data_IF_464889881586
#
_entry.id   IF_464889881586
#
_cell.length_a   1.000
_cell.length_b   1.000
_cell.length_c   1.000
_cell.angle_alpha   90.00
_cell.angle_beta   90.00
_cell.angle_gamma   90.00
#
_symmetry.space_group_name_H-M   'P 1'
#
loop_
_entity.id
_entity.type
_entity.pdbx_description
1 polymer ?
#
# COMPACT_ATOMS: atom_id res chain seq x y z
N UNK A 1 -7.97 -7.90 -1.15
CA UNK A 1 -9.44 -7.30 -0.59
C UNK A 1 -9.64 -6.71 0.19
N UNK A 2 -8.96 -7.26 1.43
CA UNK A 2 -8.67 -6.81 2.97
C UNK A 2 -8.07 -5.33 3.01
N UNK A 3 -7.09 -5.15 2.29
CA UNK A 3 -6.48 -3.13 2.70
C UNK A 3 -7.64 -2.56 1.74
N UNK A 4 -7.99 -2.86 0.64
CA UNK A 4 -9.19 -1.74 0.24
C UNK A 4 -10.13 -1.13 1.14
N UNK A 5 -10.70 -2.75 1.69
CA UNK A 5 -12.06 -2.44 2.90
C UNK A 5 -11.20 -1.14 3.93
N UNK A 6 -9.93 -1.89 4.33
CA UNK A 6 -10.09 -1.01 5.54
C UNK A 6 -9.67 0.31 4.96
N UNK A 7 -9.05 0.93 3.98
CA UNK A 7 -9.21 2.10 3.90
C UNK A 7 -10.54 2.99 3.09
N UNK A 8 -11.33 1.92 3.06
CA UNK A 8 -12.76 2.40 2.64
C UNK A 8 -13.36 2.95 4.04
N UNK A 9 -12.88 1.90 4.95
CA UNK A 9 -13.71 1.92 6.48
C UNK A 9 -13.04 3.49 6.86
N UNK A 10 -11.97 3.52 6.40
CA UNK A 10 -10.97 4.89 7.03
C UNK A 10 -12.04 6.37 6.13
N UNK A 11 -12.18 6.09 5.20
CA UNK A 11 -12.97 7.58 4.38
C UNK A 11 -14.64 7.68 4.91
N UNK A 12 -15.22 6.70 5.77
CA UNK A 12 -16.51 6.20 6.32
C UNK A 12 -16.79 6.90 8.06
N UNK A 13 -15.36 6.70 8.60
CA UNK A 13 -15.38 7.11 10.29
C UNK A 13 -14.11 7.86 10.04
N UNK A 14 -14.33 8.76 10.55
CA UNK A 14 -13.53 9.84 11.35
C UNK A 14 -12.92 9.71 12.79
N UNK A 15 -13.85 9.46 13.16
CA UNK A 15 -13.52 8.78 14.89
C UNK A 15 -12.68 7.94 15.20
N UNK A 16 -12.55 6.77 14.33
CA UNK A 16 -11.02 5.96 14.83
C UNK A 16 -9.66 6.14 13.68
N UNK A 17 -10.00 7.28 13.40
CA UNK A 17 -8.56 7.78 12.39
C UNK A 17 -7.32 6.68 13.10
N UNK A 18 -6.47 6.72 13.68
CA UNK A 18 -5.66 6.45 14.33
C UNK A 18 -5.16 4.86 14.17
N UNK A 19 -6.13 4.21 14.61
CA UNK A 19 -6.00 2.89 14.66
C UNK A 19 -6.34 1.83 12.99
N UNK A 20 -7.16 2.25 12.03
CA UNK A 20 -7.16 2.42 11.08
C UNK A 20 -6.12 2.85 10.28
N UNK A 21 -5.53 3.60 10.80
CA UNK A 21 -4.26 4.06 9.82
C UNK A 21 -3.14 3.42 9.91
N UNK A 22 -2.90 2.70 11.40
CA UNK A 22 -2.38 1.66 11.66
C UNK A 22 -2.36 0.61 11.08
N UNK A 23 -3.40 -0.03 10.95
CA UNK A 23 -3.83 -0.97 10.58
C UNK A 23 -3.48 -0.71 8.76
N UNK A 24 -3.80 0.42 8.03
CA UNK A 24 -2.79 -0.05 6.90
C UNK A 24 -1.84 0.37 6.54
N UNK A 25 -1.27 1.00 7.54
CA UNK A 25 0.02 0.94 7.41
C UNK A 25 1.06 -0.23 7.33
N UNK A 26 0.49 -0.89 8.79
CA UNK A 26 1.06 -2.27 8.74
C UNK A 26 0.91 -3.67 7.84
N UNK A 27 -0.42 -3.33 6.98
CA UNK A 27 -1.17 -3.73 5.70
C UNK A 27 0.11 -3.32 4.78
N UNK A 28 0.24 -2.12 4.29
CA UNK A 28 1.00 -2.18 3.37
C UNK A 28 2.33 -2.54 3.42
N UNK A 29 2.76 -2.72 4.69
CA UNK A 29 4.26 -3.12 5.02
C UNK A 29 4.43 -4.49 4.80
N UNK A 30 3.29 -5.31 4.89
CA UNK A 30 2.77 -6.82 4.47
C UNK A 30 2.91 -7.21 2.65
N UNK A 31 1.89 -5.78 2.40
CA UNK A 31 2.09 -6.58 1.04
C UNK A 31 3.98 -5.98 0.19
N UNK A 32 4.67 -5.33 0.73
CA UNK A 32 6.00 -4.99 0.29
C UNK A 32 6.71 -6.08 0.30
N UNK A 33 6.55 -6.54 1.35
CA UNK A 33 7.34 -7.53 1.69
C UNK A 33 7.32 -9.08 0.44
N UNK A 34 5.72 -9.33 0.57
CA UNK A 34 5.39 -10.25 -0.49
C UNK A 34 6.23 -10.18 -1.97
N UNK A 35 5.44 -8.33 -2.22
CA UNK A 35 5.96 -7.82 -3.68
C UNK A 35 6.67 -8.09 -3.78
N UNK A 36 8.08 -7.63 -3.18
CA UNK A 36 9.37 -7.77 -3.03
C UNK A 36 10.12 -9.31 -3.41
N UNK A 37 9.49 -10.43 -2.77
CA UNK A 37 9.72 -11.83 -3.12
C UNK A 37 8.90 -12.38 -4.52
N UNK A 38 7.76 -11.92 -5.04
CA UNK A 38 7.28 -11.68 -6.12
C UNK A 38 8.01 -11.38 -7.44
N UNK A 39 8.38 -9.93 -7.05
CA UNK A 39 9.38 -9.39 -8.06
C UNK A 39 10.63 -9.80 -8.60
N UNK A 40 11.23 -10.09 -7.42
CA UNK A 40 12.27 -11.00 -7.87
C UNK A 40 12.38 -12.30 -8.80
N UNK A 41 11.33 -13.09 -8.63
CA UNK A 41 11.36 -14.03 -9.73
C UNK A 41 10.58 -13.23 -10.98
N UNK A 42 10.04 -12.48 -11.24
CA UNK A 42 8.97 -11.92 -12.12
C UNK A 42 9.35 -10.75 -12.92
N UNK A 43 10.26 -9.77 -12.10
CA UNK A 43 10.42 -8.72 -13.02
C UNK A 43 11.91 -8.67 -13.36
N UNK A 44 12.10 -7.47 -14.26
CA UNK A 44 13.50 -7.62 -15.04
C UNK A 44 14.65 -6.74 -13.97
N UNK A 45 13.67 -5.79 -13.28
CA UNK A 45 14.37 -4.88 -12.63
C UNK A 45 13.66 -5.23 -11.19
N UNK A 46 13.93 -6.10 -10.28
CA UNK A 46 13.05 -6.40 -8.75
C UNK A 46 13.60 -5.08 -7.78
N UNK A 47 14.76 -4.82 -7.81
CA UNK A 47 15.40 -4.09 -7.19
C UNK A 47 15.08 -2.61 -7.19
N UNK A 48 14.64 -2.03 -8.51
CA UNK A 48 14.50 -0.62 -9.10
C UNK A 48 13.03 -0.13 -8.67
N UNK A 49 12.25 -1.59 -8.90
CA UNK A 49 10.45 -1.42 -9.02
C UNK A 49 9.97 -1.34 -7.74
N UNK A 50 10.63 -2.21 -6.60
CA UNK A 50 10.23 -2.25 -5.46
C UNK A 50 11.02 -1.16 -4.51
N UNK A 51 12.34 -0.69 -4.92
CA UNK A 51 12.54 0.90 -4.33
C UNK A 51 11.46 1.93 -4.61
N UNK A 52 11.12 1.76 -5.72
CA UNK A 52 10.25 3.28 -6.24
C UNK A 52 8.48 3.06 -5.59
N UNK A 53 8.20 1.75 -5.54
CA UNK A 53 7.04 1.89 -4.97
C UNK A 53 7.38 2.20 -3.16
N UNK A 54 8.65 1.71 -2.62
CA UNK A 54 8.61 1.96 -1.36
C UNK A 54 8.77 3.58 -1.10
N UNK A 55 9.38 4.23 -2.00
CA UNK A 55 9.53 5.67 -2.19
C UNK A 55 8.12 6.59 -2.13
N UNK A 56 7.24 5.90 -3.25
CA UNK A 56 6.06 6.20 -3.42
C UNK A 56 4.91 6.31 -2.15
N UNK A 57 5.54 5.41 -1.26
CA UNK A 57 4.20 4.83 -0.44
C UNK A 57 4.69 5.73 1.17
N UNK A 58 5.95 5.59 0.89
CA UNK A 58 6.91 6.81 2.10
C UNK A 58 6.51 8.07 1.95
N UNK A 59 5.94 8.47 0.59
CA UNK A 59 5.93 9.99 0.51
C UNK A 59 4.27 10.26 0.73
N UNK A 60 3.94 9.17 0.66
CA UNK A 60 2.54 9.52 0.96
C UNK A 60 1.63 9.23 2.48
N UNK A 61 2.86 8.39 3.23
CA UNK A 61 2.28 8.09 4.35
C UNK A 61 3.10 8.86 5.31
N UNK A 62 3.46 10.18 4.65
CA UNK A 62 4.70 11.09 5.94
C UNK A 62 4.00 11.24 7.28
N UNK A 63 4.45 11.42 8.49
CA UNK A 63 3.49 11.94 9.67
C UNK A 63 2.97 13.12 9.49
N UNK A 64 3.25 14.15 9.01
CA UNK A 64 3.35 15.45 9.57
C UNK A 64 2.04 16.03 8.62
N UNK A 65 0.86 14.84 8.66
CA UNK A 65 0.12 14.77 7.98
C UNK A 65 -1.51 15.46 9.01
N UNK A 66 -2.27 16.09 8.60
CA UNK A 66 -3.72 16.25 9.20
C UNK A 66 -4.14 14.59 9.10
N UNK A 67 -4.96 14.47 10.28
CA UNK A 67 -5.84 13.36 10.27
C UNK A 67 -6.13 12.93 8.74
N UNK A 68 -7.41 13.76 8.53
CA UNK A 68 -7.82 13.74 7.21
C UNK A 68 -6.92 13.51 6.18
N UNK A 69 -6.21 13.92 5.80
CA UNK A 69 -4.84 14.04 4.70
C UNK A 69 -4.09 12.59 5.10
N UNK A 70 -4.09 12.31 6.22
CA UNK A 70 -3.46 11.13 6.52
C UNK A 70 -4.42 9.33 5.71
N UNK A 71 -5.57 9.73 6.28
CA UNK A 71 -6.79 9.30 5.92
C UNK A 71 -6.73 8.49 4.59
N UNK A 72 -7.13 9.66 3.56
CA UNK A 72 -6.80 9.90 2.53
C UNK A 72 -5.32 9.04 1.49
N UNK A 73 -4.40 9.86 2.04
CA UNK A 73 -3.04 9.47 1.88
C UNK A 73 -3.23 7.79 1.96
N UNK A 74 -2.93 7.11 3.10
CA UNK A 74 -3.50 5.67 3.15
C UNK A 74 -4.65 5.10 2.26
N UNK A 75 -5.15 5.41 1.96
CA UNK A 75 -6.09 5.54 0.63
C UNK A 75 -5.55 5.40 -0.79
N UNK A 76 -4.90 5.96 -0.93
CA UNK A 76 -3.92 6.53 -2.10
C UNK A 76 -2.97 5.70 -2.04
N UNK A 77 -2.29 4.97 -1.46
CA UNK A 77 -1.14 4.20 -0.77
C UNK A 77 -1.82 2.68 -0.95
N UNK A 78 -3.28 2.70 -0.72
CA UNK A 78 -3.94 1.28 -0.87
C UNK A 78 -3.74 1.02 -2.35
N UNK A 79 -4.56 1.20 -2.57
CA UNK A 79 -4.39 1.79 -4.32
C UNK A 79 -3.49 1.68 -5.21
N UNK A 80 -2.79 2.27 -4.93
CA UNK A 80 -1.54 2.37 -5.52
C UNK A 80 -0.58 0.66 -5.30
N UNK A 81 -0.70 0.36 -4.19
CA UNK A 81 -0.14 -1.18 -3.79
C UNK A 81 -1.04 -2.15 -4.75
N UNK A 82 -2.52 -1.89 -4.64
CA UNK A 82 -3.34 -2.90 -5.31
C UNK A 82 -2.74 -2.58 -7.21
N UNK A 83 -2.45 -1.89 -7.35
CA UNK A 83 -2.26 -1.83 -8.48
C UNK A 83 -0.97 -2.32 -9.30
N UNK A 84 -0.12 -2.08 -8.22
CA UNK A 84 1.24 -2.89 -8.69
C UNK A 84 1.13 -4.48 -8.58
N UNK A 85 0.49 -4.70 -7.29
CA UNK A 85 -0.45 -6.28 -6.88
C UNK A 85 -0.83 -7.10 -8.59
N UNK A 86 -1.37 -5.93 -9.01
CA UNK A 86 -2.23 -6.63 -10.36
C UNK A 86 -1.49 -6.70 -11.40
N UNK A 87 -0.42 -5.83 -11.26
CA UNK A 87 0.68 -5.96 -12.61
C UNK A 87 1.17 -7.37 -12.33
N UNK A 88 1.52 -7.43 -11.07
CA UNK A 88 2.13 -9.24 -10.99
C UNK A 88 1.45 -10.46 -11.10
N UNK A 89 0.15 -10.21 -10.66
CA UNK A 89 -0.70 -11.32 -10.10
C UNK A 89 -0.97 -12.26 -11.80
N UNK A 90 -0.95 -11.98 -13.44
CA UNK A 90 -0.77 -12.74 -14.16
C UNK A 90 0.34 -13.30 -14.60
N UNK A 91 1.26 -12.82 -14.07
CA UNK A 91 2.49 -13.60 -14.21
C UNK A 91 3.09 -14.30 -12.90
N UNK A 92 2.32 -14.74 -11.75
CA UNK A 92 2.63 -15.44 -10.85
C UNK A 92 1.47 -16.22 -11.15
N UNK A 93 0.30 -16.71 -11.96
CA UNK A 93 -0.58 -17.60 -12.20
C UNK A 93 -0.21 -18.54 -13.70
N UNK A 94 1.24 -17.90 -14.16
CA UNK A 94 1.66 -18.80 -15.60
C UNK A 94 2.78 -19.28 -14.76
#
# INVERSE_FOLDING_TARGET
>A
MRFFAAALALNIDHRHSAAIVSAACDAIQCFLAVFETAAQRHLADPHGETARLRGQLEALLTPRQSPEDAARNALEAARLARDQASLLLPRLMD
#
